data_IF_489761774673
#
_entry.id   IF_489761774673
#
_cell.length_a   1.000
_cell.length_b   1.000
_cell.length_c   1.000
_cell.angle_alpha   90.00
_cell.angle_beta   90.00
_cell.angle_gamma   90.00
#
_symmetry.space_group_name_H-M   'P 1'
#
loop_
_entity.id
_entity.type
_entity.pdbx_description
1 polymer ?
#
# COMPACT_ATOMS: atom_id res chain seq x y z
N UNK A 1 -2.35 -43.98 -53.16
CA UNK A 1 -1.90 -44.26 -52.40
C UNK A 1 -2.46 -44.77 -50.77
N UNK A 2 -3.51 -46.16 -50.94
CA UNK A 2 -3.50 -45.94 -49.84
C UNK A 2 -2.63 -46.62 -48.26
N UNK A 3 -2.63 -46.17 -47.37
CA UNK A 3 -1.88 -46.65 -46.44
C UNK A 3 -2.95 -47.37 -44.97
N UNK A 4 -2.86 -48.23 -44.99
CA UNK A 4 -3.51 -49.41 -44.35
C UNK A 4 -3.20 -49.69 -42.43
N UNK A 5 -4.28 -49.29 -42.32
CA UNK A 5 -4.55 -49.73 -40.82
C UNK A 5 -3.56 -51.16 -40.36
N UNK A 6 -3.32 -50.76 -38.74
CA UNK A 6 -2.75 -51.80 -37.70
C UNK A 6 -2.93 -51.55 -36.81
N UNK A 7 -4.47 -51.96 -36.22
CA UNK A 7 -5.45 -51.90 -34.83
C UNK A 7 -4.44 -52.73 -34.30
N UNK A 8 -3.47 -52.43 -33.65
CA UNK A 8 -2.91 -53.49 -31.99
C UNK A 8 -3.76 -53.84 -31.12
N UNK A 9 -4.88 -54.63 -30.97
CA UNK A 9 -5.94 -54.92 -29.94
C UNK A 9 -4.78 -55.40 -28.24
N UNK A 10 -4.91 -54.15 -27.32
CA UNK A 10 -4.21 -54.56 -26.15
C UNK A 10 -5.48 -54.91 -25.53
N UNK A 11 -4.93 -56.30 -25.10
CA UNK A 11 -5.82 -57.13 -24.34
C UNK A 11 -5.74 -57.13 -22.88
N UNK A 12 -6.70 -55.49 -22.19
CA UNK A 12 -6.93 -55.60 -20.79
C UNK A 12 -6.68 -56.71 -20.21
N UNK A 13 -5.94 -57.26 -19.15
CA UNK A 13 -6.15 -58.24 -18.19
C UNK A 13 -6.73 -57.76 -17.22
N UNK A 14 -7.48 -58.90 -16.51
CA UNK A 14 -8.32 -58.65 -15.28
C UNK A 14 -7.73 -59.00 -14.03
N UNK A 15 -7.19 -58.02 -13.50
CA UNK A 15 -6.30 -57.39 -13.13
C UNK A 15 -6.91 -56.31 -11.50
N UNK A 16 -7.86 -55.79 -11.92
CA UNK A 16 -8.40 -54.57 -10.85
C UNK A 16 -9.35 -54.97 -10.08
N UNK A 17 -9.65 -56.18 -9.51
CA UNK A 17 -10.90 -56.64 -9.03
C UNK A 17 -9.93 -56.84 -7.17
N UNK A 18 -8.88 -57.14 -7.41
CA UNK A 18 -8.13 -57.70 -6.07
C UNK A 18 -7.83 -56.20 -5.18
N UNK A 19 -6.73 -54.80 -6.22
CA UNK A 19 -6.86 -53.89 -5.79
C UNK A 19 -7.70 -53.21 -5.07
N UNK A 20 -8.82 -53.04 -5.84
CA UNK A 20 -10.29 -52.86 -5.32
C UNK A 20 -10.72 -52.53 -4.19
N UNK A 21 -10.50 -53.97 -3.66
CA UNK A 21 -11.17 -54.64 -2.41
C UNK A 21 -10.36 -54.08 -1.34
N UNK A 22 -8.73 -53.97 -1.40
CA UNK A 22 -7.94 -53.08 -0.53
C UNK A 22 -7.63 -51.74 0.09
N UNK A 23 -8.14 -51.10 -1.03
CA UNK A 23 -8.99 -49.39 -1.59
C UNK A 23 -10.43 -49.35 -0.56
N UNK A 24 -11.17 -50.42 -0.74
CA UNK A 24 -12.72 -50.25 0.22
C UNK A 24 -12.58 -50.79 1.09
N UNK A 25 -11.58 -51.54 2.05
CA UNK A 25 -11.38 -51.59 3.28
C UNK A 25 -10.44 -50.48 4.23
N UNK A 26 -9.60 -49.89 3.30
CA UNK A 26 -8.81 -48.79 3.77
C UNK A 26 -10.10 -47.56 4.26
N UNK A 27 -11.11 -46.96 3.66
CA UNK A 27 -11.82 -46.17 3.36
C UNK A 27 -13.49 -46.70 5.09
N UNK A 28 -13.52 -47.93 5.03
CA UNK A 28 -14.13 -48.14 6.44
C UNK A 28 -13.71 -47.90 8.03
N UNK A 29 -12.07 -47.71 7.72
CA UNK A 29 -11.63 -46.96 9.50
C UNK A 29 -11.52 -45.82 9.06
N UNK A 30 -12.50 -45.20 8.89
CA UNK A 30 -12.91 -44.02 9.37
C UNK A 30 -13.87 -43.80 10.78
N UNK A 31 -12.45 -43.99 11.29
CA UNK A 31 -13.08 -43.46 13.18
C UNK A 31 -13.40 -42.10 13.10
N UNK A 32 -14.35 -42.02 13.57
CA UNK A 32 -15.18 -40.71 13.98
C UNK A 32 -13.91 -39.66 14.88
N UNK A 33 -12.74 -39.36 14.03
CA UNK A 33 -12.29 -38.30 14.43
C UNK A 33 -12.80 -37.79 15.74
N UNK A 34 -12.43 -38.05 17.24
CA UNK A 34 -13.19 -37.14 18.37
C UNK A 34 -12.62 -35.68 17.72
N UNK A 35 -13.91 -34.48 18.10
CA UNK A 35 -13.60 -33.25 18.12
C UNK A 35 -12.28 -32.64 18.94
N UNK A 36 -11.03 -32.12 18.65
CA UNK A 36 -9.98 -31.69 19.67
C UNK A 36 -10.93 -30.93 20.78
N UNK A 37 -10.62 -31.20 21.68
CA UNK A 37 -11.00 -30.02 22.87
C UNK A 37 -10.25 -28.40 22.65
N UNK A 38 -11.10 -27.44 23.21
CA UNK A 38 -10.70 -26.23 23.43
C UNK A 38 -9.18 -26.06 23.69
N UNK A 39 -9.03 -26.45 24.92
CA UNK A 39 -7.83 -26.76 25.78
C UNK A 39 -6.68 -27.37 25.07
N UNK A 40 -6.67 -27.88 24.40
CA UNK A 40 -5.73 -29.03 23.29
C UNK A 40 -5.14 -27.77 21.94
N UNK A 41 -6.32 -27.38 21.22
CA UNK A 41 -5.96 -26.15 20.33
C UNK A 41 -5.44 -25.23 20.88
N UNK A 42 -5.36 -24.56 21.86
CA UNK A 42 -4.50 -23.29 22.51
C UNK A 42 -3.34 -24.05 22.95
N UNK A 43 -3.00 -24.99 23.34
CA UNK A 43 -1.76 -26.02 23.21
C UNK A 43 -1.02 -26.09 22.35
N UNK A 44 -1.66 -26.78 21.40
CA UNK A 44 -1.01 -26.58 19.99
C UNK A 44 -0.81 -25.46 19.58
N UNK A 45 -1.23 -24.45 19.37
CA UNK A 45 -0.86 -23.13 19.06
C UNK A 45 0.32 -22.34 19.89
N UNK A 46 0.25 -22.54 20.98
CA UNK A 46 1.60 -22.37 21.93
C UNK A 46 2.81 -22.97 21.74
N UNK A 47 2.43 -24.49 21.54
CA UNK A 47 3.80 -24.97 21.00
C UNK A 47 4.06 -24.58 19.65
N UNK A 48 3.12 -24.56 18.55
CA UNK A 48 3.67 -24.17 17.22
C UNK A 48 4.48 -22.82 17.83
N UNK A 49 3.76 -21.68 18.03
CA UNK A 49 4.59 -20.08 18.61
C UNK A 49 5.79 -20.63 18.79
N UNK A 50 6.51 -21.32 20.25
CA UNK A 50 7.48 -22.01 20.72
C UNK A 50 8.27 -22.28 19.92
N UNK A 51 7.68 -23.62 18.66
CA UNK A 51 8.46 -23.62 17.74
C UNK A 51 9.26 -22.82 16.97
N UNK A 52 8.55 -21.74 16.47
CA UNK A 52 8.82 -20.96 15.50
C UNK A 52 9.60 -19.68 16.02
N UNK A 53 9.79 -19.36 17.37
CA UNK A 53 10.34 -18.56 18.25
C UNK A 53 11.70 -19.19 18.26
N UNK A 54 11.62 -20.64 18.47
CA UNK A 54 12.94 -21.24 18.77
C UNK A 54 14.12 -21.61 17.36
N UNK A 55 13.58 -21.90 16.16
CA UNK A 55 13.81 -22.05 15.09
C UNK A 55 14.23 -20.79 14.79
N UNK A 56 13.71 -19.68 14.90
CA UNK A 56 14.35 -17.90 14.47
C UNK A 56 15.65 -17.51 15.16
N UNK A 57 16.60 -17.27 14.21
CA UNK A 57 18.23 -16.90 14.69
C UNK A 57 18.12 -15.58 13.90
N UNK A 58 19.04 -14.56 14.39
CA UNK A 58 19.39 -13.34 13.62
C UNK A 58 20.10 -13.85 12.10
N UNK A 59 20.84 -15.33 12.05
CA UNK A 59 21.91 -15.49 10.78
C UNK A 59 20.90 -16.04 9.79
N UNK A 60 19.78 -16.87 10.38
CA UNK A 60 19.26 -17.21 8.92
C UNK A 60 18.61 -16.53 7.94
N UNK A 61 17.94 -14.81 8.95
CA UNK A 61 17.96 -14.55 7.87
C UNK A 61 18.49 -13.58 6.77
N UNK A 62 20.24 -14.15 6.68
CA UNK A 62 20.92 -13.30 5.90
C UNK A 62 21.31 -14.53 4.92
N UNK A 63 20.85 -15.59 4.99
CA UNK A 63 21.42 -16.85 4.14
C UNK A 63 20.20 -16.51 3.03
N UNK A 64 18.95 -16.00 3.40
CA UNK A 64 17.99 -15.67 1.86
C UNK A 64 18.14 -14.38 1.25
N UNK A 65 19.15 -13.43 1.57
CA UNK A 65 19.38 -12.51 1.20
C UNK A 65 21.58 -12.25 0.17
N UNK A 66 21.21 -13.32 -0.48
CA UNK A 66 22.25 -13.76 -0.97
C UNK A 66 23.27 -13.10 -1.90
N UNK A 67 23.30 -11.82 -1.76
CA UNK A 67 23.78 -10.55 -2.79
C UNK A 67 24.06 -9.48 -1.72
N UNK A 68 23.54 -8.80 -0.45
CA UNK A 68 23.65 -7.68 -0.41
C UNK A 68 25.10 -7.68 0.96
N UNK A 69 25.76 -6.80 1.19
CA UNK A 69 26.86 -6.94 2.03
C UNK A 69 26.67 -7.72 3.41
N UNK A 70 26.95 -8.62 3.57
CA UNK A 70 27.02 -9.46 4.55
C UNK A 70 27.42 -8.60 6.11
N UNK A 71 27.99 -7.59 5.99
CA UNK A 71 28.56 -6.73 6.56
C UNK A 71 27.56 -6.51 7.67
N UNK A 72 26.51 -6.08 6.99
CA UNK A 72 24.92 -4.95 7.60
C UNK A 72 24.35 -5.63 8.89
N UNK A 73 24.60 -6.76 9.20
CA UNK A 73 23.70 -7.14 10.54
C UNK A 73 24.75 -7.28 11.54
N UNK A 74 26.26 -6.63 11.72
CA UNK A 74 26.54 -6.33 12.98
C UNK A 74 26.25 -5.69 13.81
N UNK A 75 25.83 -6.00 14.90
CA UNK A 75 24.92 -5.51 16.20
C UNK A 75 25.68 -4.15 16.74
N UNK A 76 26.57 -4.07 17.12
CA UNK A 76 27.92 -3.42 17.06
C UNK A 76 27.53 -2.52 15.83
N UNK A 77 27.96 -2.34 14.95
CA UNK A 77 27.70 -1.15 13.84
C UNK A 77 26.29 -0.46 13.39
N UNK A 78 25.20 -1.91 13.98
CA UNK A 78 23.99 -1.33 13.72
C UNK A 78 23.61 -0.05 15.33
N UNK A 79 24.38 -0.32 16.28
CA UNK A 79 24.30 0.57 17.32
C UNK A 79 24.63 1.43 16.94
N UNK A 80 26.38 1.93 16.93
CA UNK A 80 26.93 2.93 16.46
C UNK A 80 26.39 3.60 15.16
N UNK A 81 26.19 3.09 14.36
CA UNK A 81 25.85 3.93 13.13
C UNK A 81 24.21 4.69 13.64
N UNK A 82 23.11 4.26 14.05
CA UNK A 82 22.22 4.33 14.83
C UNK A 82 22.51 5.87 16.16
N UNK A 83 23.55 5.55 16.67
CA UNK A 83 23.93 6.61 17.37
C UNK A 83 24.62 7.81 16.67
N UNK A 84 25.70 7.24 16.00
CA UNK A 84 26.25 8.62 15.03
C UNK A 84 25.30 9.45 14.51
N UNK A 85 23.76 8.60 13.57
CA UNK A 85 23.20 9.47 13.28
C UNK A 85 21.96 9.98 14.39
N UNK A 86 21.84 10.38 15.22
CA UNK A 86 20.97 10.39 16.30
C UNK A 86 19.83 9.95 16.49
N UNK A 87 19.53 8.69 16.26
CA UNK A 87 18.33 8.15 15.42
C UNK A 87 17.73 7.18 16.86
N UNK A 88 18.73 6.74 17.73
CA UNK A 88 19.27 5.25 18.98
C UNK A 88 17.60 5.21 19.30
N UNK A 89 17.13 6.59 19.57
CA UNK A 89 15.95 6.87 20.82
C UNK A 89 14.52 6.15 19.61
N UNK A 90 14.34 6.90 18.83
CA UNK A 90 13.11 7.05 17.83
C UNK A 90 13.29 5.78 17.50
N UNK A 91 14.59 4.74 17.24
CA UNK A 91 14.57 3.07 17.00
C UNK A 91 13.96 2.61 18.14
N UNK A 92 14.49 2.35 19.31
CA UNK A 92 13.84 2.34 20.57
C UNK A 92 12.47 2.26 20.81
N UNK A 93 11.69 3.40 20.44
CA UNK A 93 10.25 3.53 20.93
C UNK A 93 9.85 2.75 19.57
N UNK A 94 9.86 2.90 18.37
CA UNK A 94 9.65 2.17 17.34
C UNK A 94 9.74 0.65 17.46
N UNK A 95 10.61 0.47 17.74
CA UNK A 95 10.62 -1.00 18.26
C UNK A 95 9.94 -1.70 18.94
N UNK A 96 10.01 -0.75 19.94
CA UNK A 96 8.54 -1.00 21.30
C UNK A 96 7.30 -0.95 21.05
N UNK A 97 6.78 -0.07 20.28
CA UNK A 97 5.54 -0.03 19.33
C UNK A 97 5.18 -1.24 18.36
N UNK A 98 6.01 -1.76 17.41
CA UNK A 98 6.36 -2.75 16.80
C UNK A 98 6.18 -4.01 17.77
N UNK A 99 6.52 -4.50 18.54
CA UNK A 99 6.60 -5.76 19.57
C UNK A 99 4.96 -5.75 20.13
N UNK A 100 4.29 -4.49 20.12
CA UNK A 100 3.05 -4.80 21.00
C UNK A 100 2.24 -4.63 19.63
N UNK A 101 2.35 -4.55 18.53
CA UNK A 101 1.65 -4.81 17.32
C UNK A 101 1.52 -5.75 16.54
N UNK A 102 2.84 -6.46 17.01
CA UNK A 102 3.06 -8.04 16.88
C UNK A 102 2.60 -8.83 17.75
N UNK A 103 2.49 -8.58 19.05
CA UNK A 103 1.80 -9.53 20.08
C UNK A 103 0.15 -9.16 19.62
N UNK A 104 -0.09 -8.23 19.62
CA UNK A 104 -1.60 -8.20 19.05
C UNK A 104 -2.26 -9.08 17.88
N UNK A 105 -1.61 -8.65 17.15
CA UNK A 105 -1.94 -9.81 15.96
C UNK A 105 -1.93 -11.21 16.03
N UNK A 106 -0.38 -11.75 16.88
CA UNK A 106 -0.76 -12.70 17.70
C UNK A 106 -1.75 -13.28 18.21
N UNK A 107 -2.34 -12.55 19.35
CA UNK A 107 -3.26 -12.94 19.98
C UNK A 107 -4.48 -13.06 18.94
N UNK A 108 -4.78 -12.44 18.10
CA UNK A 108 -5.77 -11.83 16.96
C UNK A 108 -6.08 -13.00 15.86
N UNK A 109 -4.79 -13.62 15.80
CA UNK A 109 -4.83 -14.83 15.11
C UNK A 109 -5.00 -16.11 15.63
N UNK A 110 -4.31 -16.31 17.10
CA UNK A 110 -4.93 -17.59 18.06
C UNK A 110 -6.52 -17.38 18.02
N UNK A 111 -6.96 -16.35 18.80
CA UNK A 111 -8.67 -16.08 18.72
C UNK A 111 -9.32 -16.89 17.54
N UNK A 112 -8.81 -16.37 16.16
CA UNK A 112 -9.28 -16.89 15.06
C UNK A 112 -8.83 -18.59 15.22
N UNK A 113 -8.19 -18.75 15.15
CA UNK A 113 -7.97 -20.09 15.18
C UNK A 113 -8.66 -21.15 15.91
N UNK A 114 -8.96 -20.79 17.45
CA UNK A 114 -9.50 -21.66 18.31
C UNK A 114 -11.27 -21.59 17.75
N UNK A 115 -11.82 -20.01 16.97
CA UNK A 115 -13.18 -20.34 16.17
C UNK A 115 -13.41 -21.26 15.34
N UNK A 116 -12.05 -22.09 15.27
CA UNK A 116 -12.30 -22.97 13.66
C UNK A 116 -13.25 -24.11 14.20
N UNK A 117 -14.59 -24.12 13.73
CA UNK A 117 -15.09 -25.36 14.49
C UNK A 117 -15.26 -26.61 13.97
N UNK A 118 -14.38 -27.68 15.06
CA UNK A 118 -14.62 -29.59 14.80
C UNK A 118 -13.22 -29.62 13.90
N UNK A 119 -12.07 -28.84 13.94
CA UNK A 119 -10.71 -28.77 12.86
C UNK A 119 -10.10 -30.50 13.64
N UNK A 120 -9.34 -31.56 12.67
CA UNK A 120 -8.71 -32.02 13.48
C UNK A 120 -7.13 -31.27 13.87
N UNK A 121 -6.30 -31.88 14.54
CA UNK A 121 -5.36 -31.51 14.84
C UNK A 121 -4.34 -31.49 13.59
N UNK A 122 -4.31 -31.81 13.40
CA UNK A 122 -3.53 -31.29 11.95
C UNK A 122 -4.22 -30.27 11.03
N UNK A 123 -5.06 -30.29 11.15
CA UNK A 123 -5.85 -28.89 10.44
C UNK A 123 -5.23 -27.47 11.33
N UNK A 124 -5.65 -27.58 12.63
CA UNK A 124 -5.30 -26.84 13.96
C UNK A 124 -3.52 -26.07 13.50
N UNK A 125 -3.06 -27.68 13.26
CA UNK A 125 -1.50 -27.13 13.28
C UNK A 125 -1.31 -26.75 11.67
N UNK A 126 -2.07 -26.58 10.85
CA UNK A 126 -1.41 -26.21 9.03
C UNK A 126 -2.23 -24.66 9.34
N UNK A 127 -3.43 -24.15 10.20
CA UNK A 127 -3.85 -22.91 10.50
C UNK A 127 -2.10 -22.39 11.03
N UNK A 128 -1.56 -22.90 12.15
CA UNK A 128 -0.81 -22.26 12.76
C UNK A 128 0.56 -21.94 11.89
N UNK A 129 0.35 -22.58 11.00
CA UNK A 129 1.53 -21.79 10.10
C UNK A 129 1.22 -20.36 9.43
N UNK A 130 -0.14 -19.90 10.02
CA UNK A 130 -0.35 -18.38 9.19
C UNK A 130 0.73 -17.67 10.39
N UNK A 131 1.00 -18.19 11.79
CA UNK A 131 1.52 -17.38 13.06
C UNK A 131 3.19 -17.40 12.56
N UNK A 132 3.34 -18.43 11.62
CA UNK A 132 5.15 -17.97 11.59
C UNK A 132 5.79 -17.11 11.39
N UNK A 133 5.32 -16.10 10.35
CA UNK A 133 5.89 -15.20 9.79
C UNK A 133 5.36 -13.86 11.05
N UNK A 134 4.50 -14.07 11.84
CA UNK A 134 4.19 -12.92 12.51
C UNK A 134 5.22 -13.56 13.96
N UNK A 135 5.46 -14.42 14.17
CA UNK A 135 6.35 -14.53 15.06
C UNK A 135 7.45 -14.51 14.74
N UNK A 136 8.50 -14.88 13.59
CA UNK A 136 9.34 -14.65 12.85
C UNK A 136 9.59 -12.87 13.21
N UNK A 137 8.97 -12.16 12.76
CA UNK A 137 8.56 -10.71 12.67
C UNK A 137 8.79 -10.10 14.68
N UNK A 138 8.16 -10.64 14.89
CA UNK A 138 7.73 -10.54 16.29
C UNK A 138 9.87 -10.30 17.07
N UNK A 139 10.10 -12.00 16.48
CA UNK A 139 11.61 -12.33 17.27
C UNK A 139 12.35 -11.01 16.45
N UNK A 140 12.49 -10.84 15.33
CA UNK A 140 13.76 -9.61 14.97
C UNK A 140 13.30 -8.08 15.48
N UNK A 141 12.44 -8.15 15.84
CA UNK A 141 12.20 -6.67 16.37
C UNK A 141 12.38 -6.56 17.55
N UNK A 142 12.47 -7.72 18.79
CA UNK A 142 12.58 -8.30 20.06
C UNK A 142 14.23 -8.25 19.61
N UNK A 143 14.67 -8.87 18.95
CA UNK A 143 16.73 -8.48 18.76
C UNK A 143 17.09 -7.06 18.15
N UNK A 144 16.46 -6.09 17.70
CA UNK A 144 16.88 -5.10 17.14
C UNK A 144 16.64 -3.96 18.22
N UNK A 145 15.66 -4.67 18.98
CA UNK A 145 15.49 -3.67 20.32
C UNK A 145 16.33 -3.68 21.30
N UNK A 146 16.76 -4.97 21.40
CA UNK A 146 17.50 -5.37 22.19
C UNK A 146 19.26 -4.84 21.96
N UNK A 147 19.66 -4.58 20.27
CA UNK A 147 20.35 -4.03 20.28
C UNK A 147 20.66 -2.27 20.22
N UNK A 148 19.83 -1.79 19.80
CA UNK A 148 19.38 -0.36 20.22
C UNK A 148 18.89 0.64 21.97
N UNK A 149 18.27 -1.09 22.64
CA UNK A 149 18.07 -0.58 24.11
C UNK A 149 19.60 -0.53 24.61
N UNK A 150 20.54 -0.66 24.33
CA UNK A 150 22.04 -0.64 25.05
C UNK A 150 22.07 0.46 25.13
N UNK A 151 22.27 0.95 26.86
CA UNK A 151 23.28 2.54 27.03
C UNK A 151 24.20 2.61 26.23
N UNK A 152 24.55 3.98 26.05
CA UNK A 152 26.10 4.56 25.02
C UNK A 152 26.58 4.02 25.99
N UNK A 153 27.83 3.49 25.52
CA UNK A 153 28.60 3.23 25.93
C UNK A 153 29.55 4.21 27.02
N UNK A 154 29.86 4.25 28.16
CA UNK A 154 29.86 5.54 28.98
C UNK A 154 31.14 5.58 28.72
N UNK A 155 31.40 6.75 27.87
CA UNK A 155 32.93 7.05 27.68
C UNK A 155 33.41 7.35 28.62
N UNK A 156 34.49 5.57 28.71
CA UNK A 156 35.54 5.77 29.79
C UNK A 156 36.67 6.97 29.73
N UNK A 157 36.41 8.00 29.33
CA UNK A 157 36.83 9.49 29.38
C UNK A 157 36.81 9.19 31.33
N UNK A 158 37.36 8.28 31.88
CA UNK A 158 38.58 8.26 33.04
C UNK A 158 39.14 9.82 33.08
N UNK A 159 38.79 10.56 33.32
CA UNK A 159 39.46 12.22 33.89
C UNK A 159 40.87 11.02 34.67
N UNK A 160 41.55 11.21 33.54
CA UNK A 160 43.30 11.17 34.25
C UNK A 160 43.80 12.21 34.00
N UNK A 161 43.49 13.01 34.94
CA UNK A 161 43.62 14.24 35.00
C UNK A 161 44.04 14.66 37.21
N UNK A 162 44.85 13.63 37.68
CA UNK A 162 45.72 13.95 38.77
C UNK A 162 47.11 13.55 38.16
N UNK A 163 48.45 14.22 37.79
CA UNK A 163 49.03 15.45 38.66
C UNK A 163 49.86 15.67 37.26
N UNK A 164 49.84 16.74 36.73
CA UNK A 164 51.34 17.77 36.79
C UNK A 164 50.98 18.81 36.82
N UNK A 165 51.38 19.87 37.89
CA UNK A 165 51.74 21.35 38.06
C UNK A 165 51.77 22.23 36.72
N UNK A 166 51.18 23.84 37.01
CA UNK A 166 51.73 25.04 36.33
C UNK A 166 52.35 25.17 35.22
N UNK A 167 51.70 25.84 34.21
CA UNK A 167 52.30 27.05 33.78
C UNK A 167 51.23 27.72 32.99
N UNK A 168 50.49 29.36 33.52
CA UNK A 168 51.20 30.35 32.82
C UNK A 168 50.00 30.42 31.37
N UNK A 169 49.29 31.69 31.34
CA UNK A 169 48.28 32.21 30.18
C UNK A 169 49.32 32.65 29.14
N UNK A 170 49.24 32.91 27.81
CA UNK A 170 49.45 33.36 26.61
C UNK A 170 48.06 33.59 26.18
N UNK A 171 47.80 34.67 25.55
CA UNK A 171 46.70 35.12 24.30
C UNK A 171 47.28 35.19 23.17
N UNK A 172 46.82 33.73 22.22
CA UNK A 172 47.22 33.84 20.98
C UNK A 172 45.78 33.55 19.89
N UNK A 173 45.79 34.67 19.75
CA UNK A 173 44.00 34.86 18.06
C UNK A 173 44.78 33.63 16.92
N UNK A 174 43.99 33.06 16.83
CA UNK A 174 43.59 31.74 16.11
C UNK A 174 42.66 33.26 14.41
N UNK A 175 43.34 33.03 13.56
CA UNK A 175 42.65 33.65 12.24
C UNK A 175 41.58 32.58 11.82
N UNK A 176 40.35 32.80 11.71
CA UNK A 176 39.33 32.43 10.78
C UNK A 176 40.19 32.59 9.10
N UNK A 177 39.41 31.65 8.59
CA UNK A 177 40.36 31.40 7.08
C UNK A 177 38.96 31.29 6.59
N UNK A 178 38.52 32.43 5.60
CA UNK A 178 37.07 32.52 5.18
C UNK A 178 37.40 31.95 3.51
N UNK A 179 36.77 30.96 3.30
CA UNK A 179 37.32 30.43 1.83
C UNK A 179 36.23 30.62 1.01
N UNK A 180 36.64 31.81 0.53
CA UNK A 180 35.48 32.18 -0.69
C UNK A 180 35.70 31.39 -2.17
N UNK A 181 33.81 30.87 -2.03
CA UNK A 181 33.92 29.93 -3.35
C UNK A 181 33.00 30.75 -4.41
N UNK A 182 33.52 31.74 -4.62
CA UNK A 182 32.80 32.78 -5.99
C UNK A 182 33.50 32.48 -7.15
N UNK A 183 32.37 31.53 -8.30
CA UNK A 183 33.05 32.21 -9.39
C UNK A 183 32.05 31.01 -10.48
N UNK A 184 30.75 31.84 -10.75
CA UNK A 184 30.14 31.34 -12.65
C UNK A 184 30.72 30.91 -13.31
N UNK A 185 29.84 30.53 -14.48
CA UNK A 185 30.00 30.10 -15.20
C UNK A 185 28.96 30.07 -16.30
N UNK A 186 28.55 30.77 -17.21
CA UNK A 186 27.61 31.18 -17.86
C UNK A 186 27.99 30.83 -19.55
N UNK A 187 27.50 30.87 -20.18
CA UNK A 187 27.31 29.99 -21.99
C UNK A 187 27.30 28.54 -21.77
N UNK A 188 26.35 28.18 -23.10
CA UNK A 188 26.40 28.68 -23.70
C UNK A 188 24.94 28.32 -24.35
N UNK A 189 24.64 29.30 -25.28
CA UNK A 189 23.40 29.86 -26.83
C UNK A 189 23.78 28.41 -27.30
N UNK A 190 22.69 28.01 -28.21
CA UNK A 190 23.09 27.04 -29.24
C UNK A 190 21.15 26.17 -29.70
N UNK A 191 20.50 26.79 -30.25
CA UNK A 191 19.93 26.69 -31.51
C UNK A 191 18.64 25.57 -31.74
N UNK A 192 18.20 26.19 -32.38
CA UNK A 192 17.06 26.21 -33.20
C UNK A 192 17.00 24.69 -33.69
N UNK A 193 15.39 24.44 -33.20
CA UNK A 193 14.70 23.49 -34.24
C UNK A 193 13.42 22.30 -33.35
N UNK A 194 12.54 22.30 -33.43
CA UNK A 194 11.42 21.44 -34.17
C UNK A 194 9.95 21.80 -34.24
N UNK A 195 9.28 22.20 -34.71
CA UNK A 195 7.58 22.01 -34.53
C UNK A 195 6.95 21.15 -33.76
N UNK A 196 5.95 21.96 -32.89
CA UNK A 196 4.76 20.86 -32.78
C UNK A 196 3.63 22.04 -32.65
N UNK A 197 2.83 21.86 -33.49
CA UNK A 197 1.44 21.92 -34.19
C UNK A 197 0.75 21.81 -32.73
N UNK A 198 0.52 22.57 -32.05
CA UNK A 198 -0.28 22.91 -30.80
C UNK A 198 -1.74 23.50 -31.34
N UNK A 199 -2.91 22.89 -31.75
CA UNK A 199 -3.95 23.21 -31.86
C UNK A 199 -4.43 24.06 -30.84
N UNK A 200 -4.94 25.25 -31.23
CA UNK A 200 -5.23 26.41 -30.23
C UNK A 200 -7.05 25.95 -30.24
N UNK A 201 -6.98 26.12 -29.00
CA UNK A 201 -8.16 26.18 -28.34
C UNK A 201 -8.35 27.45 -27.67
N UNK A 202 -9.00 28.06 -27.80
CA UNK A 202 -9.82 29.70 -28.41
C UNK A 202 -9.89 29.76 -26.35
N UNK A 203 -9.65 29.90 -25.75
CA UNK A 203 -10.52 30.56 -24.37
C UNK A 203 -10.85 31.44 -24.01
N UNK A 204 -12.13 31.80 -24.23
CA UNK A 204 -12.59 33.40 -24.06
C UNK A 204 -12.66 34.01 -23.32
N UNK A 205 -11.63 35.44 -23.02
CA UNK A 205 -11.72 36.05 -21.75
C UNK A 205 -12.54 36.99 -21.81
N UNK A 206 -13.39 36.41 -20.74
CA UNK A 206 -14.31 37.35 -19.95
C UNK A 206 -14.04 38.05 -18.89
N UNK A 207 -13.92 39.55 -18.81
CA UNK A 207 -13.64 40.32 -18.06
C UNK A 207 -14.44 39.71 -16.78
N UNK A 208 -13.71 40.00 -15.41
CA UNK A 208 -14.55 40.27 -14.27
C UNK A 208 -14.03 40.73 -13.36
N UNK A 209 -14.40 42.07 -13.12
CA UNK A 209 -14.19 43.39 -12.56
C UNK A 209 -13.30 42.77 -11.01
N UNK A 210 -12.38 43.17 -10.19
CA UNK A 210 -11.94 43.67 -8.90
C UNK A 210 -12.75 43.98 -8.03
N UNK A 211 -13.42 43.34 -7.57
CA UNK A 211 -13.52 43.90 -6.37
C UNK A 211 -12.59 43.34 -5.02
N UNK A 212 -12.07 44.37 -4.71
CA UNK A 212 -11.37 44.14 -2.90
C UNK A 212 -12.08 43.25 -2.29
N UNK A 213 -12.40 42.09 -1.84
CA UNK A 213 -13.02 41.63 -0.79
C UNK A 213 -11.82 40.90 0.10
N UNK A 214 -12.09 41.72 1.39
CA UNK A 214 -11.18 40.77 2.22
C UNK A 214 -11.31 39.50 2.74
N UNK A 215 -9.66 39.18 2.61
CA UNK A 215 -9.82 37.91 2.61
C UNK A 215 -9.99 36.88 4.25
N UNK A 216 -10.03 37.56 5.23
CA UNK A 216 -9.41 36.83 6.67
C UNK A 216 -10.59 36.04 7.65
N UNK A 217 -11.40 35.71 7.05
CA UNK A 217 -12.15 35.04 7.61
C UNK A 217 -13.05 33.60 6.71
N UNK A 218 -12.94 33.33 5.91
CA UNK A 218 -13.48 32.20 5.30
C UNK A 218 -12.64 30.56 5.30
N UNK A 219 -11.12 30.93 5.76
CA UNK A 219 -10.10 30.04 5.67
C UNK A 219 -10.19 28.56 6.49
N UNK A 220 -10.94 28.52 7.85
CA UNK A 220 -11.11 27.68 8.67
C UNK A 220 -11.37 26.60 8.75
N UNK A 221 -12.73 26.50 8.10
CA UNK A 221 -14.20 25.24 8.02
C UNK A 221 -13.56 24.96 7.10
N UNK A 222 -12.76 24.46 5.57
CA UNK A 222 -12.29 23.97 5.32
C UNK A 222 -11.46 22.94 5.06
N UNK A 223 -10.19 23.01 6.32
CA UNK A 223 -9.42 22.10 6.80
C UNK A 223 -10.17 20.38 6.88
N UNK A 224 -11.29 20.16 7.22
CA UNK A 224 -11.46 19.15 8.31
C UNK A 224 -12.03 18.15 6.74
N UNK A 225 -12.46 18.56 5.48
CA UNK A 225 -12.88 17.94 4.28
C UNK A 225 -11.27 17.69 3.68
N UNK A 226 -10.15 18.55 3.76
CA UNK A 226 -9.32 18.53 2.92
C UNK A 226 -8.18 16.97 3.45
N UNK A 227 -8.90 16.20 4.13
CA UNK A 227 -8.21 15.06 4.95
C UNK A 227 -8.68 13.93 4.07
N UNK A 228 -9.95 13.73 3.48
CA UNK A 228 -10.41 12.45 2.79
C UNK A 228 -10.40 12.83 1.75
N UNK A 229 -9.75 11.99 1.07
CA UNK A 229 -9.51 11.58 -0.57
C UNK A 229 -10.67 11.10 -1.66
N UNK A 230 -11.58 10.65 -1.11
CA UNK A 230 -12.66 9.78 -1.30
C UNK A 230 -14.08 10.47 -1.47
N UNK A 231 -14.12 11.88 -0.79
CA UNK A 231 -14.85 13.06 -1.45
C UNK A 231 -14.96 14.08 -2.36
N UNK A 232 -12.93 14.20 -2.93
CA UNK A 232 -12.49 15.10 -3.71
C UNK A 232 -13.12 15.07 -4.65
N UNK A 233 -13.02 16.26 -5.45
CA UNK A 233 -13.70 16.77 -6.53
C UNK A 233 -12.62 16.83 -7.84
N UNK A 234 -12.64 16.61 -9.15
CA UNK A 234 -11.48 16.95 -9.42
C UNK A 234 -10.83 18.43 -9.51
N UNK A 235 -11.52 19.45 -9.09
CA UNK A 235 -10.72 20.51 -8.43
C UNK A 235 -9.82 20.78 -7.28
N UNK A 236 -10.58 20.13 -6.42
CA UNK A 236 -10.04 19.82 -4.84
C UNK A 236 -8.04 18.94 -5.37
N UNK A 237 -8.69 17.78 -6.13
CA UNK A 237 -7.31 16.76 -6.70
C UNK A 237 -6.44 17.91 -7.57
N UNK A 238 -7.15 18.93 -8.18
CA UNK A 238 -5.84 19.65 -9.08
C UNK A 238 -5.30 20.64 -8.35
N UNK A 239 -5.70 20.66 -6.76
CA UNK A 239 -4.88 21.98 -6.10
C UNK A 239 -4.22 21.40 -5.08
N UNK A 240 -3.83 20.03 -5.14
CA UNK A 240 -3.06 19.32 -4.39
C UNK A 240 -1.27 19.38 -4.88
N UNK A 241 -0.57 19.80 -4.22
CA UNK A 241 0.68 19.36 -4.86
C UNK A 241 1.74 18.55 -4.40
N UNK A 242 1.95 18.07 -5.63
CA UNK A 242 2.62 16.35 -5.82
C UNK A 242 3.90 16.49 -4.67
N UNK A 243 4.63 17.50 -4.47
CA UNK A 243 5.58 17.31 -3.64
C UNK A 243 5.58 16.97 -1.93
N UNK A 244 3.81 17.66 -1.88
CA UNK A 244 4.06 17.75 -0.39
C UNK A 244 3.37 16.28 -0.29
N UNK A 245 2.60 15.68 -1.16
CA UNK A 245 1.76 14.45 -0.77
C UNK A 245 3.10 13.21 -1.29
N UNK A 246 4.04 13.22 -2.13
CA UNK A 246 5.33 12.29 -1.71
C UNK A 246 5.73 12.41 -0.25
N UNK A 247 5.98 13.83 0.23
CA UNK A 247 6.48 13.80 1.28
C UNK A 247 5.63 12.96 2.95
N UNK A 248 4.56 13.38 2.23
CA UNK A 248 3.63 12.99 3.52
C UNK A 248 3.33 11.04 3.18
N UNK A 249 3.35 11.00 2.30
CA UNK A 249 3.43 8.75 1.48
C UNK A 249 1.82 9.07 1.48
N UNK A 250 1.44 9.87 1.38
CA UNK A 250 -0.52 9.82 0.70
C UNK A 250 -0.41 8.92 -0.90
N UNK A 251 -0.41 7.79 -0.44
CA UNK A 251 -0.64 6.94 -1.45
C UNK A 251 -2.05 7.13 -2.58
N UNK A 252 -3.19 7.41 -1.45
CA UNK A 252 -4.42 7.12 -2.11
C UNK A 252 -4.42 8.47 -3.19
N UNK A 253 -3.81 9.99 -2.54
CA UNK A 253 -4.17 11.37 -2.91
C UNK A 253 -3.64 11.43 -4.22
N UNK A 254 -1.90 10.81 -4.08
CA UNK A 254 -0.82 10.39 -5.15
C UNK A 254 -1.52 9.71 -6.24
N UNK A 255 -2.25 8.84 -6.58
CA UNK A 255 -3.07 7.81 -7.31
C UNK A 255 -4.00 8.66 -8.23
N UNK A 256 -4.66 9.53 -7.51
CA UNK A 256 -6.05 10.39 -7.99
C UNK A 256 -5.06 11.65 -8.47
N UNK A 257 -4.14 12.31 -7.88
CA UNK A 257 -3.52 13.41 -8.57
C UNK A 257 -2.37 12.71 -9.79
N UNK A 258 -1.75 11.51 -9.78
CA UNK A 258 -1.37 11.01 -11.04
C UNK A 258 -2.64 10.64 -11.93
N UNK A 259 -3.72 10.16 -11.63
CA UNK A 259 -4.89 9.84 -12.58
C UNK A 259 -5.17 11.54 -12.85
N UNK A 260 -4.84 12.44 -12.36
CA UNK A 260 -5.55 13.73 -13.08
C UNK A 260 -4.79 14.35 -13.89
N UNK A 261 -3.52 14.48 -13.91
CA UNK A 261 -2.19 14.87 -14.94
C UNK A 261 -1.73 13.76 -16.30
N UNK A 262 -2.27 12.40 -16.19
CA UNK A 262 -2.16 11.82 -16.88
C UNK A 262 -3.03 12.21 -18.73
N UNK A 263 -2.58 11.70 -19.54
CA UNK A 263 -3.37 12.31 -20.87
C UNK A 263 -4.91 11.11 -21.04
N UNK A 264 -5.77 12.05 -21.65
CA UNK A 264 -7.12 11.39 -21.89
C UNK A 264 -6.84 10.07 -22.48
N UNK A 265 -6.14 9.57 -23.63
CA UNK A 265 -5.75 8.32 -24.15
C UNK A 265 -5.41 7.39 -22.89
N UNK A 266 -4.29 8.03 -22.56
CA UNK A 266 -3.99 6.79 -21.05
C UNK A 266 -4.93 6.14 -19.81
N UNK A 267 -5.73 7.41 -19.08
CA UNK A 267 -6.88 7.32 -18.66
C UNK A 267 -7.85 6.22 -18.98
N UNK A 268 -8.39 6.58 -20.35
CA UNK A 268 -9.15 5.72 -21.05
C UNK A 268 -8.41 4.23 -21.32
N UNK A 269 -7.33 3.99 -21.45
CA UNK A 269 -6.69 2.62 -21.85
C UNK A 269 -6.89 2.33 -20.67
N UNK A 270 -6.44 2.79 -19.06
CA UNK A 270 -6.19 2.15 -17.61
C UNK A 270 -7.79 1.78 -17.59
N UNK A 271 -8.77 2.20 -17.34
CA UNK A 271 -10.33 2.30 -17.38
C UNK A 271 -10.52 1.13 -18.34
N UNK A 272 -10.30 1.62 -19.89
CA UNK A 272 -10.95 -0.26 -20.27
C UNK A 272 -10.14 -1.20 -20.17
N UNK A 273 -9.05 -1.48 -19.26
CA UNK A 273 -8.40 -2.97 -19.14
C UNK A 273 -8.82 -3.03 -17.88
N UNK A 274 -8.99 -1.65 -17.00
CA UNK A 274 -9.75 -2.54 -15.94
C UNK A 274 -10.92 -2.86 -15.91
N UNK A 275 -11.69 -2.40 -16.75
CA UNK A 275 -13.15 -3.05 -17.22
C UNK A 275 -12.98 -4.31 -17.40
N UNK A 276 -12.28 -4.58 -18.64
CA UNK A 276 -12.08 -5.74 -19.77
C UNK A 276 -11.77 -6.96 -19.02
N UNK A 277 -10.79 -6.35 -18.02
CA UNK A 277 -10.02 -7.82 -17.44
C UNK A 277 -10.71 -8.01 -15.92
N UNK A 278 -10.62 -9.04 -15.50
CA UNK A 278 -10.90 -10.22 -14.40
C UNK A 278 -10.26 -9.39 -13.27
N UNK A 279 -10.60 -9.39 -12.04
CA UNK A 279 -9.45 -8.54 -11.00
C UNK A 279 -8.51 -9.07 -10.79
N UNK A 280 -8.28 -10.40 -10.77
CA UNK A 280 -7.28 -11.77 -10.61
C UNK A 280 -6.60 -11.51 -11.68
N UNK A 281 -6.79 -11.25 -13.03
CA UNK A 281 -6.06 -11.52 -14.37
C UNK A 281 -5.26 -10.12 -14.13
N UNK A 282 -5.56 -8.89 -14.09
CA UNK A 282 -5.25 -7.34 -13.89
C UNK A 282 -4.26 -7.80 -12.94
N UNK A 283 -4.03 -8.49 -11.15
CA UNK A 283 -3.19 -8.42 -9.98
C UNK A 283 -2.32 -9.29 -10.70
N UNK A 284 -2.22 -10.52 -11.32
CA UNK A 284 -1.39 -11.41 -12.45
C UNK A 284 -0.31 -10.35 -13.33
N UNK A 285 -1.08 -9.81 -14.35
CA UNK A 285 -0.21 -9.19 -15.29
C UNK A 285 0.28 -8.03 -14.35
N UNK A 286 -0.22 -7.50 -13.54
CA UNK A 286 0.87 -6.50 -11.97
C UNK A 286 2.06 -7.36 -12.13
N UNK A 287 1.58 -8.30 -11.29
CA UNK A 287 3.05 -9.20 -10.70
C UNK A 287 4.04 -9.42 -11.76
N UNK A 288 3.27 -10.21 -12.79
CA UNK A 288 4.30 -10.87 -13.80
C UNK A 288 5.11 -9.55 -14.57
N UNK A 289 4.34 -8.49 -14.89
CA UNK A 289 5.53 -7.53 -15.11
C UNK A 289 6.65 -6.63 -14.19
N UNK A 290 5.92 -6.91 -13.13
CA UNK A 290 7.13 -6.06 -11.86
C UNK A 290 8.21 -7.28 -11.85
N UNK A 291 7.88 -8.80 -11.69
CA UNK A 291 8.79 -9.35 -12.29
C UNK A 291 9.80 -9.48 -13.58
N UNK A 292 9.35 -9.32 -14.41
CA UNK A 292 10.02 -8.64 -15.56
C UNK A 292 11.07 -7.72 -15.84
N UNK A 293 10.14 -6.52 -15.04
CA UNK A 293 11.19 -5.16 -15.02
C UNK A 293 12.26 -5.55 -14.03
N UNK A 294 12.16 -6.30 -12.77
CA UNK A 294 13.34 -6.52 -12.12
C UNK A 294 13.95 -7.42 -12.76
N UNK A 295 13.83 -8.39 -13.81
CA UNK A 295 15.16 -9.61 -14.55
C UNK A 295 15.42 -8.85 -15.74
N UNK A 296 15.06 -7.24 -15.67
CA UNK A 296 15.59 -6.11 -16.96
C UNK A 296 15.19 -7.05 -18.37
N UNK A 297 14.13 -7.94 -18.42
CA UNK A 297 13.67 -8.46 -19.61
C UNK A 297 12.66 -7.49 -20.45
N UNK A 298 12.88 -8.11 -21.99
CA UNK A 298 11.72 -6.50 -22.68
C UNK A 298 10.78 -7.63 -23.59
N UNK A 299 10.42 -8.67 -22.61
CA UNK A 299 8.96 -9.29 -22.93
C UNK A 299 8.27 -10.03 -21.96
N UNK A 300 7.05 -10.05 -22.15
CA UNK A 300 6.54 -10.99 -20.96
C UNK A 300 5.99 -12.26 -21.49
N UNK A 301 5.89 -13.48 -21.03
CA UNK A 301 5.68 -14.65 -21.64
C UNK A 301 4.01 -14.77 -21.40
N UNK A 302 3.89 -15.19 -22.33
CA UNK A 302 2.42 -15.46 -23.24
C UNK A 302 1.37 -14.42 -23.03
N UNK A 303 2.10 -13.16 -23.40
CA UNK A 303 1.76 -11.41 -23.53
C UNK A 303 1.47 -11.29 -25.04
N UNK A 304 0.41 -10.59 -25.66
CA UNK A 304 1.08 -10.03 -27.20
C UNK A 304 1.89 -8.95 -27.01
N UNK A 305 2.63 -8.54 -28.03
CA UNK A 305 3.37 -7.14 -28.14
C UNK A 305 2.20 -5.98 -28.22
N UNK A 306 1.45 -5.92 -28.34
CA UNK A 306 0.31 -4.96 -28.63
C UNK A 306 -0.33 -4.56 -26.87
N UNK A 307 -0.26 -5.56 -26.85
CA UNK A 307 -0.85 -5.17 -25.02
C UNK A 307 -0.05 -5.34 -24.09
N UNK A 308 1.42 -5.52 -23.97
CA UNK A 308 2.65 -5.02 -23.46
C UNK A 308 2.91 -3.70 -22.58
N UNK A 309 2.58 -2.83 -23.31
CA UNK A 309 2.67 -1.04 -23.06
C UNK A 309 1.63 -1.08 -22.45
N UNK A 310 0.21 -1.54 -22.54
CA UNK A 310 -0.82 -1.33 -21.55
C UNK A 310 -0.65 -2.06 -20.32
N UNK A 311 -0.02 -2.93 -20.22
CA UNK A 311 0.18 -3.88 -18.79
C UNK A 311 1.46 -2.90 -18.15
N UNK A 312 2.42 -2.61 -18.73
CA UNK A 312 3.69 -1.66 -18.20
C UNK A 312 2.88 -0.50 -17.47
N UNK A 313 1.94 0.15 -18.12
CA UNK A 313 1.26 1.39 -17.89
C UNK A 313 0.63 1.30 -16.84
N UNK A 314 -0.32 0.02 -16.47
CA UNK A 314 -0.82 0.24 -15.00
C UNK A 314 0.08 -0.19 -14.11
N UNK A 315 1.13 -0.86 -14.67
CA UNK A 315 2.04 -1.52 -13.92
C UNK A 315 2.75 -0.27 -12.95
N UNK A 316 3.21 0.80 -13.78
CA UNK A 316 3.46 2.04 -13.58
C UNK A 316 2.72 2.64 -12.33
N UNK A 317 1.47 2.49 -13.17
CA UNK A 317 0.51 3.41 -12.02
C UNK A 317 0.29 3.06 -10.59
N UNK A 318 0.59 1.36 -10.26
CA UNK A 318 0.73 0.67 -9.26
C UNK A 318 2.12 0.84 -8.62
N UNK A 319 3.63 1.17 -9.28
CA UNK A 319 4.38 1.61 -9.14
C UNK A 319 4.29 3.01 -8.02
N UNK A 320 3.40 4.04 -8.82
CA UNK A 320 3.04 4.87 -7.91
C UNK A 320 1.96 5.06 -6.72
N UNK A 321 1.56 4.08 -6.74
CA UNK A 321 0.62 3.49 -5.50
C UNK A 321 1.58 3.43 -4.73
N UNK A 322 2.50 2.06 -4.51
CA UNK A 322 3.41 1.98 -3.74
C UNK A 322 4.64 2.57 -3.14
N UNK A 323 5.16 3.29 -4.15
CA UNK A 323 6.44 4.00 -3.15
C UNK A 323 5.55 5.61 -3.12
N UNK A 324 4.55 5.66 -3.63
CA UNK A 324 3.63 7.06 -3.34
C UNK A 324 4.70 8.34 -4.13
N UNK A 325 4.67 8.08 -5.17
CA UNK A 325 5.62 8.44 -6.12
C UNK A 325 4.88 8.75 -7.73
N UNK A 326 5.41 9.65 -8.82
CA UNK A 326 5.24 9.89 -10.01
C UNK A 326 6.10 8.66 -10.83
N UNK A 327 5.72 7.50 -10.81
CA UNK A 327 6.68 6.71 -11.70
C UNK A 327 5.84 6.43 -12.87
N UNK A 328 5.11 7.36 -13.30
CA UNK A 328 4.55 7.50 -15.12
C UNK A 328 5.41 7.82 -16.21
N UNK A 329 6.36 8.84 -15.41
CA UNK A 329 7.27 9.27 -16.09
C UNK A 329 8.67 9.05 -15.53
N UNK A 330 8.84 8.17 -14.39
CA UNK A 330 10.39 7.56 -13.85
C UNK A 330 10.44 6.02 -13.54
N UNK A 331 11.97 5.76 -13.89
CA UNK A 331 12.10 4.47 -13.95
C UNK A 331 12.43 4.10 -12.49
N UNK A 332 11.73 2.93 -11.97
CA UNK A 332 12.01 2.30 -10.70
C UNK A 332 13.69 2.40 -10.82
N UNK A 333 13.52 2.06 -9.68
CA UNK A 333 15.39 1.73 -9.54
C UNK A 333 15.52 -0.20 -8.92
N UNK A 334 17.00 -0.55 -9.60
CA UNK A 334 16.75 -2.09 -9.06
C UNK A 334 16.34 -2.15 -7.61
N UNK A 335 17.07 -1.97 -6.49
CA UNK A 335 16.64 -1.68 -5.20
C UNK A 335 14.97 -1.85 -5.01
N UNK A 336 14.06 -0.40 -5.37
CA UNK A 336 13.36 -0.75 -5.26
C UNK A 336 12.46 -1.82 -5.83
N UNK A 337 12.43 -2.46 -7.17
CA UNK A 337 11.77 -3.34 -7.72
C UNK A 337 12.33 -4.83 -6.95
N UNK A 338 13.66 -4.64 -6.77
CA UNK A 338 13.72 -5.73 -5.79
C UNK A 338 13.10 -6.07 -4.06
N UNK A 339 12.97 -5.08 -3.41
CA UNK A 339 11.74 -5.05 -1.91
C UNK A 339 10.47 -5.21 -2.90
N UNK A 340 10.35 -4.72 -4.03
CA UNK A 340 8.91 -4.58 -4.00
C UNK A 340 8.36 -5.96 -4.57
N UNK A 341 9.23 -6.84 -5.42
CA UNK A 341 9.09 -7.99 -5.82
C UNK A 341 9.19 -9.28 -4.67
N UNK A 342 9.84 -9.19 -3.58
CA UNK A 342 9.95 -9.82 -1.99
C UNK A 342 8.41 -9.32 -1.35
N UNK A 343 8.16 -8.33 -1.15
CA UNK A 343 7.15 -7.48 -0.63
C UNK A 343 5.85 -8.47 -0.98
N UNK A 344 5.35 -8.16 -2.24
CA UNK A 344 4.21 -8.07 -3.03
C UNK A 344 3.13 -9.17 -2.65
N UNK A 345 3.90 -10.31 -2.58
CA UNK A 345 3.71 -11.79 -2.11
C UNK A 345 3.03 -11.82 -0.32
N UNK A 346 3.82 -11.22 0.29
CA UNK A 346 3.21 -10.99 1.96
C UNK A 346 2.29 -9.69 1.79
N UNK A 347 1.68 -8.91 0.85
CA UNK A 347 0.71 -7.58 1.45
C UNK A 347 -0.73 -7.92 0.00
N UNK A 348 -1.49 -7.50 0.85
CA UNK A 348 -2.62 -7.41 -0.06
C UNK A 348 -2.70 -5.72 -0.43
N UNK A 349 -1.74 -5.13 -1.04
CA UNK A 349 -1.50 -4.04 -1.28
C UNK A 349 -1.55 -3.73 -2.71
N UNK A 350 -1.62 -4.97 -3.83
CA UNK A 350 -2.62 -4.91 -5.15
C UNK A 350 -3.97 -5.25 -5.37
N UNK A 351 -4.89 -5.82 -4.24
CA UNK A 351 -6.15 -5.55 -3.78
C UNK A 351 -6.57 -4.21 -3.67
N UNK A 352 -5.93 -3.77 -2.75
CA UNK A 352 -6.24 -2.73 -1.91
C UNK A 352 -6.50 -1.42 -3.25
N UNK A 353 -5.33 -1.48 -3.80
CA UNK A 353 -4.67 -0.52 -5.31
C UNK A 353 -5.92 -0.82 -6.05
N UNK A 354 -5.99 -1.98 -6.60
CA UNK A 354 -7.27 -2.17 -7.65
C UNK A 354 -8.48 -1.69 -6.95
N UNK A 355 -9.03 -2.01 -5.77
CA UNK A 355 -10.15 -1.72 -5.13
C UNK A 355 -10.05 0.06 -5.45
N UNK A 356 -9.21 0.68 -4.81
CA UNK A 356 -9.15 2.09 -4.99
C UNK A 356 -9.21 2.81 -6.41
N UNK A 357 -8.52 2.06 -7.37
CA UNK A 357 -8.81 2.43 -8.86
C UNK A 357 -9.87 2.61 -9.28
N UNK A 358 -10.48 1.50 -9.42
CA UNK A 358 -11.82 1.39 -9.34
C UNK A 358 -12.70 1.86 -8.78
N UNK A 359 -12.88 1.91 -7.30
CA UNK A 359 -13.33 3.47 -6.98
C UNK A 359 -13.61 4.69 -7.40
N UNK A 360 -12.27 5.80 -7.71
CA UNK A 360 -11.75 6.75 -8.12
C UNK A 360 -12.54 7.41 -9.60
N UNK A 361 -12.27 5.97 -10.53
CA UNK A 361 -12.77 5.82 -11.57
C UNK A 361 -14.36 5.93 -11.87
N UNK A 362 -15.13 5.20 -11.20
CA UNK A 362 -16.81 5.31 -11.49
C UNK A 362 -16.65 6.50 -10.33
N UNK A 363 -16.33 7.23 -8.85
CA UNK A 363 -16.67 8.61 -8.58
C UNK A 363 -16.07 9.29 -8.65
N UNK A 364 -14.68 9.60 -8.98
CA UNK A 364 -13.88 11.09 -9.12
C UNK A 364 -13.64 11.03 -10.48
N UNK A 365 -13.52 10.54 -10.98
CA UNK A 365 -13.31 10.31 -12.56
C UNK A 365 -14.12 9.56 -13.57
N UNK A 366 -15.48 9.98 -13.53
CA UNK A 366 -16.28 9.32 -14.05
C UNK A 366 -16.52 10.57 -15.50
N UNK A 367 -16.90 10.20 -16.93
CA UNK A 367 -17.24 10.99 -17.62
C UNK A 367 -18.20 12.37 -17.41
N UNK A 368 -19.51 11.72 -16.09
CA UNK A 368 -20.06 13.04 -15.91
C UNK A 368 -19.55 13.92 -15.28
N UNK A 369 -18.42 13.44 -14.48
CA UNK A 369 -17.34 14.34 -13.44
C UNK A 369 -16.14 15.59 -14.52
N UNK A 370 -15.91 14.55 -15.64
CA UNK A 370 -15.39 15.84 -16.66
C UNK A 370 -16.12 16.23 -17.04
N UNK A 371 -17.40 16.28 -17.38
CA UNK A 371 -18.40 16.87 -18.03
C UNK A 371 -18.74 18.15 -16.79
N UNK A 372 -18.55 18.26 -15.53
CA UNK A 372 -19.44 18.99 -14.92
C UNK A 372 -17.31 19.19 -14.01
N UNK A 373 -16.52 19.16 -14.25
CA UNK A 373 -15.27 19.52 -13.90
C UNK A 373 -15.18 20.76 -12.66
N UNK A 374 -15.67 21.62 -12.41
CA UNK A 374 -15.93 23.11 -11.77
C UNK A 374 -17.36 22.68 -10.72
N UNK A 375 -18.23 21.98 -11.31
CA UNK A 375 -18.97 21.30 -10.07
C UNK A 375 -18.60 20.96 -8.92
N UNK A 376 -18.55 21.31 -7.22
CA UNK A 376 -18.16 20.63 -6.17
C UNK A 376 -18.79 19.67 -6.24
N UNK A 377 -17.87 18.02 -5.99
CA UNK A 377 -18.88 16.97 -5.27
C UNK A 377 -20.23 17.22 -4.64
N UNK A 378 -21.31 16.34 -4.69
CA UNK A 378 -22.17 16.55 -4.19
C UNK A 378 -22.19 16.23 -2.91
N UNK A 379 -21.31 15.26 -2.21
CA UNK A 379 -20.59 15.50 -0.61
C UNK A 379 -19.38 16.58 -0.41
N UNK A 380 -19.08 17.40 -1.24
CA UNK A 380 -17.94 18.63 -0.16
C UNK A 380 -19.12 19.71 -0.71
N UNK A 381 -20.68 20.09 -0.86
CA UNK A 381 -21.43 20.67 -0.69
C UNK A 381 -22.12 20.56 0.85
N UNK A 382 -21.49 20.92 1.91
CA UNK A 382 -22.03 21.52 3.34
C UNK A 382 -23.10 22.52 3.20
N UNK A 383 -24.20 22.13 3.20
CA UNK A 383 -25.45 22.64 3.24
C UNK A 383 -25.27 23.60 4.47
N UNK A 384 -24.74 24.42 4.41
CA UNK A 384 -24.49 25.58 5.75
C UNK A 384 -26.27 25.69 6.00
N UNK A 385 -27.22 25.62 6.34
CA UNK A 385 -28.79 26.30 6.68
C UNK A 385 -28.59 27.10 7.13
N UNK A 386 -28.55 28.34 6.52
CA UNK A 386 -28.56 29.48 7.61
C UNK A 386 -29.63 29.81 8.38
N UNK A 387 -29.79 29.08 9.42
CA UNK A 387 -30.92 28.81 10.56
C UNK A 387 -31.01 29.61 11.75
N UNK A 388 -30.14 30.62 11.65
CA UNK A 388 -29.80 31.49 12.97
C UNK A 388 -31.10 32.83 12.58
N UNK A 389 -32.22 32.66 11.95
CA UNK A 389 -33.21 33.80 12.09
C UNK A 389 -34.47 33.16 13.10
N UNK A 390 -34.08 32.89 13.83
CA UNK A 390 -35.24 32.46 14.76
C UNK A 390 -35.59 33.29 16.44
N UNK A 391 -35.22 34.58 15.56
CA UNK A 391 -35.64 35.26 17.08
C UNK A 391 -37.46 36.90 16.37
N UNK A 392 -37.83 36.19 15.75
CA UNK A 392 -39.30 37.03 15.52
C UNK A 392 -41.22 36.24 15.96
N UNK A 393 -40.99 36.04 17.11
CA UNK A 393 -42.81 36.73 17.44
C UNK A 393 -43.59 35.76 17.09
N UNK A 394 -43.90 34.69 17.83
CA UNK A 394 -45.34 34.32 17.52
C UNK A 394 -46.46 35.02 17.23
N UNK A 395 -47.56 34.68 16.53
CA UNK A 395 -49.12 34.66 17.25
C UNK A 395 -49.78 33.56 17.01
N UNK A 396 -50.92 33.77 17.77
CA UNK A 396 -51.61 32.81 18.58
C UNK A 396 -52.51 31.86 17.52
N UNK A 397 -53.05 30.64 17.27
CA UNK A 397 -53.97 29.94 17.32
C UNK A 397 -54.97 29.65 16.74
N UNK A 398 -55.09 29.52 15.17
CA UNK A 398 -56.61 29.11 14.46
C UNK A 398 -56.16 27.57 13.69
N UNK A 399 -56.48 26.52 14.29
CA UNK A 399 -57.88 25.94 13.94
C UNK A 399 -57.62 24.84 12.97
N UNK A 400 -58.20 23.57 13.44
CA UNK A 400 -58.59 22.60 12.78
C UNK A 400 -59.53 22.30 11.30
N UNK A 401 -58.71 21.39 10.88
CA UNK A 401 -59.56 20.84 9.51
C UNK A 401 -58.93 19.84 8.89
N UNK A 402 -59.56 18.68 9.31
CA UNK A 402 -58.98 16.95 8.83
C UNK A 402 -59.28 17.18 7.11
N UNK A 403 -58.76 16.44 6.65
CA UNK A 403 -59.05 16.13 5.32
C UNK A 403 -58.73 15.02 4.81
N UNK A 404 -58.77 13.09 5.03
CA UNK A 404 -59.53 12.38 4.68
C UNK A 404 -58.67 12.16 3.23
N UNK A 405 -57.88 11.49 3.34
CA UNK A 405 -57.82 9.72 2.79
C UNK A 405 -57.93 9.92 0.99
N UNK A 406 -57.06 9.58 0.39
CA UNK A 406 -57.38 8.14 -0.71
C UNK A 406 -55.88 7.54 -0.93
N UNK A 407 -56.35 6.39 -1.07
CA UNK A 407 -55.68 5.42 -1.20
C UNK A 407 -55.63 5.08 -2.64
N UNK A 408 -53.99 4.62 -3.52
CA UNK A 408 -53.63 4.62 -4.93
C UNK A 408 -53.59 3.32 -4.76
N UNK A 409 -53.94 2.32 -5.36
CA UNK A 409 -53.73 0.68 -5.67
C UNK A 409 -52.69 0.82 -7.12
N UNK A 410 -51.55 0.65 -7.26
CA UNK A 410 -51.03 0.16 -8.21
C UNK A 410 -50.64 -1.23 -8.24
N UNK A 411 -51.02 -1.89 -9.64
CA UNK A 411 -51.36 -3.77 -9.79
C UNK A 411 -50.07 -4.12 -10.57
N UNK A 412 -49.68 -5.22 -10.00
CA UNK A 412 -48.85 -6.22 -10.41
C UNK A 412 -49.52 -6.80 -11.61
N UNK A 413 -48.22 -6.63 -13.05
CA UNK A 413 -47.99 -7.57 -14.14
C UNK A 413 -47.23 -8.79 -14.30
N UNK A 414 -47.54 -9.47 -14.25
CA UNK A 414 -47.01 -10.93 -14.54
C UNK A 414 -47.45 -11.27 -16.13
N UNK A 415 -46.36 -11.39 -17.04
CA UNK A 415 -46.31 -11.46 -18.09
C UNK A 415 -45.59 -13.20 -17.92
N UNK A 416 -45.79 -13.81 -18.92
CA UNK A 416 -45.35 -15.45 -19.09
C UNK A 416 -44.09 -15.38 -20.51
#
# INVERSE_FOLDING_TARGET
>A
MEDEDTSEGIEYNDLDAAESAIRQSTLQSHRKVGKVPEESVIKIINESMETFANKWSPAKDLELVSNADEQSLDPIRLWEDAEALGRREVLVEKYKFDIQLYESKLDTLAAEICKIPQSSEMQVRHHCRNLEMHVHNLERTKWFLSIYGLPPAASEHGSTEEQHANMTPGPARQHFEVIDLGSSSESSDGDDREMLIISSIESNGNLLSSVARNPSSRSQLQQPLRNRPEVASILTVSSWNMEDLVATMDRKRVIMKVMLDMGSQEREMIHNRIRALKKSNLLKEISTCIDMLFHNEQKMLGVLPSDLPKIRTITNFFLCWWFADNYMYKLPTEEQLHELATELYQTDDLELFYDWVHYILHKTFSEEAFRNAHAPSKEEVIVISDDEDQAIKSPPAQRKSQSKRVQSRRKTVILD
#
